data_IF_979152710417
#
_entry.id   IF_979152710417
#
_cell.length_a   1.000
_cell.length_b   1.000
_cell.length_c   1.000
_cell.angle_alpha   90.00
_cell.angle_beta   90.00
_cell.angle_gamma   90.00
#
_symmetry.space_group_name_H-M   'P 1'
#
loop_
_entity.id
_entity.type
_entity.pdbx_description
1 polymer ?
#
# COMPACT_ATOMS: atom_id res chain seq x y z
N UNK A 1 -36.08 -60.56 -15.62
CA UNK A 1 -36.05 -59.32 -17.01
C UNK A 1 -35.85 -57.95 -15.98
N UNK A 2 -35.12 -57.04 -16.40
CA UNK A 2 -34.66 -55.92 -16.04
C UNK A 2 -35.90 -55.07 -15.90
N UNK A 3 -36.30 -53.95 -15.17
CA UNK A 3 -36.50 -52.49 -15.31
C UNK A 3 -36.02 -51.71 -14.84
N UNK A 4 -34.72 -51.39 -15.20
CA UNK A 4 -34.27 -49.85 -15.16
C UNK A 4 -34.56 -48.40 -14.36
N UNK A 5 -33.83 -48.31 -13.43
CA UNK A 5 -33.14 -47.32 -12.33
C UNK A 5 -33.52 -46.28 -13.03
N UNK A 6 -34.29 -45.18 -13.33
CA UNK A 6 -34.49 -43.98 -13.92
C UNK A 6 -33.48 -42.93 -12.91
N UNK A 7 -32.36 -43.17 -13.38
CA UNK A 7 -30.61 -42.08 -12.66
C UNK A 7 -31.48 -40.44 -13.18
N UNK A 8 -31.64 -39.80 -11.62
CA UNK A 8 -31.68 -38.00 -11.76
C UNK A 8 -30.48 -37.76 -11.88
N UNK A 9 -30.03 -37.35 -13.03
CA UNK A 9 -28.94 -37.24 -13.39
C UNK A 9 -29.46 -35.63 -13.11
N UNK A 10 -28.79 -35.01 -11.84
CA UNK A 10 -29.11 -33.49 -11.24
C UNK A 10 -27.34 -32.99 -11.84
N UNK A 11 -27.71 -32.31 -13.35
CA UNK A 11 -26.29 -32.18 -13.92
C UNK A 11 -26.16 -30.55 -13.32
N UNK A 12 -25.67 -30.75 -12.32
CA UNK A 12 -24.13 -29.69 -11.57
C UNK A 12 -23.93 -28.41 -12.69
N UNK A 13 -24.73 -27.41 -13.02
CA UNK A 13 -24.51 -26.41 -13.62
C UNK A 13 -23.37 -25.91 -13.06
N UNK A 14 -21.85 -26.24 -13.47
CA UNK A 14 -20.96 -25.29 -12.75
C UNK A 14 -20.41 -24.08 -13.78
N UNK A 15 -21.25 -23.49 -13.19
CA UNK A 15 -21.29 -21.73 -13.74
C UNK A 15 -19.67 -21.34 -13.22
N UNK A 16 -18.71 -21.12 -14.63
CA UNK A 16 -18.30 -21.23 -14.77
C UNK A 16 -17.87 -19.56 -14.17
N UNK A 17 -17.79 -18.55 -13.18
CA UNK A 17 -17.62 -17.26 -12.58
C UNK A 17 -16.80 -16.56 -14.15
N UNK A 18 -17.36 -16.38 -15.11
CA UNK A 18 -16.35 -15.68 -16.24
C UNK A 18 -15.44 -14.58 -14.73
N UNK A 19 -14.00 -14.92 -14.52
CA UNK A 19 -13.48 -13.93 -13.84
C UNK A 19 -13.47 -12.22 -14.98
N UNK A 20 -14.24 -11.82 -14.06
CA UNK A 20 -14.56 -10.44 -14.88
C UNK A 20 -13.29 -9.54 -14.80
N UNK A 21 -12.89 -8.58 -15.91
CA UNK A 21 -11.93 -7.53 -15.79
C UNK A 21 -11.93 -6.91 -14.27
N UNK A 22 -10.98 -6.61 -13.91
CA UNK A 22 -10.53 -5.54 -13.09
C UNK A 22 -11.00 -4.11 -13.59
N UNK A 23 -11.96 -3.95 -12.81
CA UNK A 23 -13.22 -2.70 -12.79
C UNK A 23 -12.52 -1.41 -12.25
N UNK A 24 -12.70 -0.13 -12.14
CA UNK A 24 -12.43 1.23 -11.74
C UNK A 24 -12.70 0.80 -10.24
N UNK A 25 -14.23 0.48 -9.91
CA UNK A 25 -14.43 0.19 -8.50
C UNK A 25 -13.47 -0.97 -7.70
N UNK A 26 -12.95 -2.12 -8.30
CA UNK A 26 -12.44 -2.99 -7.79
C UNK A 26 -10.97 -1.94 -7.69
N UNK A 27 -10.55 -1.44 -8.35
CA UNK A 27 -9.08 -0.60 -8.37
C UNK A 27 -8.95 0.07 -7.21
N UNK A 28 -10.06 1.06 -6.91
CA UNK A 28 -10.63 2.10 -6.32
C UNK A 28 -10.43 1.46 -4.81
N UNK A 29 -11.33 0.15 -4.25
CA UNK A 29 -11.13 -0.67 -3.04
C UNK A 29 -9.86 -1.65 -2.87
N UNK A 30 -9.00 -1.85 -3.95
CA UNK A 30 -7.59 -2.25 -3.53
C UNK A 30 -6.80 -1.69 -2.82
N UNK A 31 -6.78 0.08 -3.60
CA UNK A 31 -5.94 1.48 -3.04
C UNK A 31 -6.47 1.56 -1.45
N UNK A 32 -8.05 1.63 -1.24
CA UNK A 32 -8.45 2.01 0.22
C UNK A 32 -7.63 0.49 0.96
N UNK A 33 -7.75 -0.55 1.03
CA UNK A 33 -7.76 -1.75 1.60
C UNK A 33 -5.95 -1.35 1.55
N UNK A 34 -5.24 -0.86 0.81
CA UNK A 34 -3.83 -0.70 1.15
C UNK A 34 -3.58 0.15 1.94
N UNK A 35 -4.35 1.38 2.26
CA UNK A 35 -4.19 2.55 2.86
C UNK A 35 -4.38 1.75 4.30
N UNK A 36 -5.70 1.14 4.40
CA UNK A 36 -6.56 0.56 5.70
C UNK A 36 -5.27 -0.33 6.05
N UNK A 37 -4.38 -1.19 5.55
CA UNK A 37 -3.38 -2.66 5.77
C UNK A 37 -2.07 -1.75 6.34
N UNK A 38 -1.65 -0.37 5.79
CA UNK A 38 -0.32 0.08 6.29
C UNK A 38 -0.94 0.68 7.34
N UNK A 39 -1.87 1.14 7.91
CA UNK A 39 -2.50 2.07 8.87
C UNK A 39 -2.49 1.02 10.27
N UNK A 40 -2.34 -0.23 9.50
CA UNK A 40 -2.73 -1.06 11.53
C UNK A 40 -1.34 -1.22 12.07
N UNK A 41 -1.92 -1.18 13.11
CA UNK A 41 -0.96 -1.32 14.46
C UNK A 41 0.47 -2.10 14.14
N UNK A 42 0.40 -3.63 13.22
CA UNK A 42 1.28 -4.07 12.48
C UNK A 42 1.71 -3.70 11.86
N UNK A 43 1.32 -3.65 10.85
CA UNK A 43 2.25 -2.71 10.16
C UNK A 43 3.56 -1.57 9.84
N UNK A 44 2.12 -0.51 10.52
CA UNK A 44 2.90 0.80 11.30
C UNK A 44 4.32 -0.04 12.51
N UNK A 45 4.34 -1.41 12.91
CA UNK A 45 5.53 -1.30 13.59
C UNK A 45 5.99 -2.51 13.10
N UNK A 46 5.88 -2.91 11.82
CA UNK A 46 6.91 -3.42 10.78
C UNK A 46 8.04 -2.59 9.89
N UNK A 47 7.17 -1.64 9.89
CA UNK A 47 7.21 -0.44 8.91
C UNK A 47 8.75 0.86 10.02
N UNK A 48 8.11 0.89 11.22
CA UNK A 48 8.97 1.50 12.09
C UNK A 48 10.22 0.72 12.71
N UNK A 49 10.02 -0.50 12.68
CA UNK A 49 11.45 -0.80 12.98
C UNK A 49 12.46 -1.40 11.59
N UNK A 50 11.96 -1.36 10.61
CA UNK A 50 12.72 -1.03 9.24
C UNK A 50 13.22 -0.06 9.49
N UNK A 51 12.49 0.99 9.21
CA UNK A 51 13.16 2.58 9.53
C UNK A 51 13.76 2.77 10.31
N UNK A 52 13.61 2.13 12.33
CA UNK A 52 14.91 2.49 12.96
C UNK A 52 16.46 1.70 12.26
N UNK A 53 15.79 0.27 11.52
CA UNK A 53 17.00 -0.04 11.11
C UNK A 53 18.10 0.00 9.78
N UNK A 54 17.24 0.79 9.34
CA UNK A 54 17.94 1.46 8.03
C UNK A 54 18.49 2.95 8.15
N UNK A 55 17.41 3.96 9.00
CA UNK A 55 17.43 5.30 8.94
C UNK A 55 18.57 5.56 9.93
N UNK A 56 18.20 5.15 11.45
CA UNK A 56 19.26 5.29 12.68
C UNK A 56 20.43 5.30 12.68
N UNK A 57 21.06 4.36 12.01
CA UNK A 57 22.59 4.50 11.79
C UNK A 57 23.32 5.35 11.22
N UNK A 58 22.48 6.13 10.11
CA UNK A 58 22.95 7.07 9.61
C UNK A 58 22.43 8.50 9.86
N UNK A 59 22.41 8.72 11.30
CA UNK A 59 22.01 10.18 11.71
C UNK A 59 23.10 10.18 13.16
N UNK A 60 23.18 11.65 13.70
CA UNK A 60 24.45 12.19 14.16
C UNK A 60 23.93 11.13 15.59
N UNK A 61 23.03 10.66 15.60
CA UNK A 61 22.58 10.59 17.26
C UNK A 61 21.85 9.39 17.13
N UNK A 62 22.50 8.04 16.60
CA UNK A 62 21.10 6.67 16.41
C UNK A 62 20.64 6.41 17.62
N UNK A 63 20.88 6.82 18.65
CA UNK A 63 20.04 5.56 19.84
C UNK A 63 18.46 6.89 19.59
N UNK A 64 18.82 8.29 19.72
CA UNK A 64 17.97 9.09 19.73
C UNK A 64 16.84 9.13 18.66
N UNK A 65 17.14 8.37 17.51
CA UNK A 65 16.33 8.13 16.40
C UNK A 65 15.44 6.90 16.98
N UNK A 66 16.21 5.94 17.40
CA UNK A 66 15.47 4.83 17.96
C UNK A 66 14.41 4.72 18.73
N UNK A 67 14.95 5.70 19.94
CA UNK A 67 13.81 6.35 20.98
C UNK A 67 12.99 7.09 20.52
N UNK A 68 12.93 7.72 19.31
CA UNK A 68 11.82 9.07 19.29
C UNK A 68 11.16 8.41 17.80
N UNK A 69 11.64 7.69 16.66
CA UNK A 69 10.84 7.26 15.40
C UNK A 69 9.56 6.63 16.08
N UNK A 70 9.84 5.14 16.63
CA UNK A 70 8.84 4.79 16.87
C UNK A 70 7.77 5.23 17.53
N UNK A 71 7.87 6.83 18.16
CA UNK A 71 6.92 7.50 19.03
C UNK A 71 5.98 8.24 17.78
N UNK A 72 6.78 8.58 16.85
CA UNK A 72 5.92 9.43 16.09
C UNK A 72 5.42 8.83 14.63
N UNK A 73 6.20 7.72 14.29
CA UNK A 73 5.70 6.86 12.89
C UNK A 73 4.36 6.52 12.89
N UNK A 74 3.96 6.47 13.87
CA UNK A 74 2.15 6.08 13.65
C UNK A 74 0.91 7.42 13.53
N UNK A 75 1.96 8.65 14.27
CA UNK A 75 0.86 9.42 13.53
C UNK A 75 1.57 9.81 12.14
N UNK A 76 2.70 10.24 12.01
CA UNK A 76 3.07 10.68 10.06
C UNK A 76 2.15 9.54 9.38
N UNK A 77 2.14 8.36 9.60
CA UNK A 77 1.79 6.84 8.90
C UNK A 77 0.45 7.28 8.28
N UNK A 78 -0.64 7.84 9.40
CA UNK A 78 -2.00 8.15 9.74
C UNK A 78 -2.47 9.26 8.55
N UNK A 79 -0.87 10.53 8.46
CA UNK A 79 -1.99 11.31 7.77
C UNK A 79 -1.05 11.47 6.19
N UNK A 80 0.03 10.88 6.05
CA UNK A 80 0.94 10.65 5.40
C UNK A 80 0.07 9.38 4.01
N UNK A 81 -0.08 8.66 4.60
CA UNK A 81 -0.43 7.40 3.68
C UNK A 81 -2.21 7.60 2.69
N UNK A 82 -2.62 8.48 3.22
CA UNK A 82 -3.93 9.19 2.69
C UNK A 82 -3.89 10.10 1.46
N UNK A 83 -2.63 10.91 1.79
CA UNK A 83 -1.82 11.88 0.92
C UNK A 83 -1.37 11.64 -0.70
N UNK A 84 -0.97 10.80 0.04
CA UNK A 84 0.03 9.45 -0.81
C UNK A 84 -0.30 8.46 -1.94
N UNK A 85 -1.30 7.97 -1.01
CA UNK A 85 -2.32 6.66 -1.75
C UNK A 85 -3.53 6.83 -2.48
N UNK A 86 -3.47 8.22 -2.54
CA UNK A 86 -5.32 8.70 -3.00
C UNK A 86 -5.77 7.56 -4.63
N UNK A 87 -6.46 6.54 -3.96
CA UNK A 87 -7.05 6.31 -4.61
C UNK A 87 -7.37 6.20 -6.52
N UNK A 88 -8.13 7.31 -6.36
CA UNK A 88 -8.68 7.55 -7.75
C UNK A 88 -7.23 8.35 -8.65
N UNK A 89 -6.50 8.95 -7.91
CA UNK A 89 -4.78 9.75 -9.36
C UNK A 89 -3.95 8.25 -9.02
N UNK A 90 -4.18 7.09 -8.32
CA UNK A 90 -3.28 6.23 -8.63
C UNK A 90 -3.88 5.24 -9.40
N UNK A 91 -5.49 4.69 -9.49
CA UNK A 91 -6.19 3.86 -10.13
C UNK A 91 -6.23 5.04 -12.06
N UNK A 92 -6.05 5.78 -11.86
CA UNK A 92 -6.08 6.61 -13.15
C UNK A 92 -4.66 6.97 -13.63
N UNK A 93 -3.43 6.33 -12.88
CA UNK A 93 -2.10 6.61 -13.29
C UNK A 93 -1.68 4.98 -13.49
N UNK A 94 -2.39 4.25 -13.23
CA UNK A 94 -2.60 2.33 -13.59
C UNK A 94 -3.48 2.33 -14.52
N UNK A 95 -4.08 3.61 -15.57
CA UNK A 95 -4.97 3.56 -16.51
C UNK A 95 -6.01 2.61 -16.21
N UNK A 96 -6.35 2.11 -15.15
CA UNK A 96 -7.54 1.35 -14.96
C UNK A 96 -9.12 2.32 -14.98
N UNK A 97 -8.78 3.07 -14.19
CA UNK A 97 -9.71 4.51 -14.26
C UNK A 97 -9.73 5.28 -15.28
N UNK A 98 -10.63 5.52 -16.46
CA UNK A 98 -10.18 6.43 -17.41
C UNK A 98 -11.27 6.46 -18.55
N UNK A 99 -11.30 7.57 -19.65
CA UNK A 99 -12.39 6.93 -21.09
C UNK A 99 -11.85 5.96 -21.92
N UNK A 100 -10.80 5.90 -21.59
CA UNK A 100 -10.05 5.22 -23.04
C UNK A 100 -9.55 4.16 -22.98
N UNK A 101 -9.93 3.06 -21.36
CA UNK A 101 -9.22 1.92 -21.40
C UNK A 101 -10.10 1.01 -22.16
N UNK A 102 -8.65 0.15 -23.31
CA UNK A 102 -9.49 -1.23 -23.94
C UNK A 102 -9.52 -1.80 -23.27
N UNK A 103 -10.13 -2.67 -23.11
CA UNK A 103 -11.20 -3.58 -21.92
C UNK A 103 -10.20 -4.83 -22.50
N UNK A 104 -9.03 -5.54 -22.17
CA UNK A 104 -8.09 -6.26 -22.64
C UNK A 104 -7.98 -6.94 -20.72
N UNK A 105 -8.76 -7.81 -20.93
CA UNK A 105 -8.68 -8.77 -19.79
C UNK A 105 -7.42 -8.63 -18.45
N UNK A 106 -7.90 -7.79 -18.06
CA UNK A 106 -7.34 -7.52 -16.49
C UNK A 106 -7.93 -8.24 -15.24
N UNK A 107 -7.47 -9.48 -15.02
CA UNK A 107 -7.71 -10.30 -14.11
C UNK A 107 -7.02 -9.99 -12.75
N UNK A 108 -7.52 -10.11 -11.68
CA UNK A 108 -6.61 -10.05 -10.25
C UNK A 108 -5.81 -11.69 -10.33
N UNK A 109 -4.70 -11.32 -10.97
CA UNK A 109 -3.59 -12.52 -10.89
C UNK A 109 -2.46 -11.87 -9.72
N UNK A 110 -1.56 -12.57 -9.50
CA UNK A 110 -0.71 -12.77 -8.75
C UNK A 110 0.00 -11.66 -9.11
N UNK A 111 0.55 -12.13 -10.35
CA UNK A 111 1.37 -11.16 -11.35
C UNK A 111 0.84 -9.80 -11.66
N UNK A 112 -0.51 -9.49 -11.86
CA UNK A 112 -0.68 -7.92 -12.10
C UNK A 112 -1.01 -7.87 -11.22
N UNK A 113 -1.51 -7.84 -9.87
CA UNK A 113 -1.16 -7.48 -8.14
C UNK A 113 0.08 -6.67 -8.14
N UNK A 114 1.00 -7.75 -7.80
CA UNK A 114 2.70 -7.44 -7.61
C UNK A 114 3.07 -6.50 -8.66
N UNK A 115 2.68 -6.70 -9.74
CA UNK A 115 3.34 -5.67 -10.95
C UNK A 115 2.53 -3.73 -10.11
N UNK A 116 1.27 -4.23 -9.96
CA UNK A 116 0.24 -2.81 -9.41
C UNK A 116 0.74 -2.57 -8.23
N UNK A 117 1.12 -3.17 -7.07
CA UNK A 117 1.70 -2.74 -5.79
C UNK A 117 3.37 -1.95 -6.54
N UNK A 118 4.05 -2.78 -7.14
CA UNK A 118 5.16 -2.34 -7.42
C UNK A 118 5.06 -1.06 -7.95
N UNK A 119 4.33 -0.89 -9.05
CA UNK A 119 4.32 0.45 -9.27
C UNK A 119 3.43 1.36 -8.14
N UNK A 120 3.03 1.03 -7.20
CA UNK A 120 2.72 1.72 -6.03
C UNK A 120 3.61 2.54 -5.54
N UNK A 121 4.78 1.44 -5.23
CA UNK A 121 6.08 1.80 -4.82
C UNK A 121 6.91 2.54 -5.31
N UNK A 122 6.73 2.47 -7.14
CA UNK A 122 7.59 3.40 -7.78
C UNK A 122 6.95 4.56 -7.50
N UNK A 123 5.87 5.17 -7.98
CA UNK A 123 4.70 6.29 -7.17
C UNK A 123 5.45 7.15 -6.18
N UNK A 124 5.84 5.98 -5.01
CA UNK A 124 5.88 6.46 -3.52
C UNK A 124 7.54 6.83 -3.77
N UNK A 125 8.32 6.58 -4.28
CA UNK A 125 9.97 6.89 -4.65
C UNK A 125 9.50 8.28 -5.58
N UNK A 126 8.81 8.53 -6.19
CA UNK A 126 9.00 10.06 -7.44
C UNK A 126 9.46 11.11 -6.30
N UNK A 127 10.92 11.71 -6.93
CA UNK A 127 11.04 13.22 -6.38
C UNK A 127 9.82 13.91 -6.19
N UNK A 128 8.80 14.07 -7.15
CA UNK A 128 7.45 14.61 -6.82
C UNK A 128 6.80 14.29 -5.82
N UNK A 129 6.51 13.41 -5.97
CA UNK A 129 5.43 12.94 -4.41
C UNK A 129 6.49 13.24 -3.27
N UNK A 130 7.69 12.15 -2.64
CA UNK A 130 8.28 12.35 -2.18
C UNK A 130 8.39 14.55 -1.50
N UNK A 131 8.92 15.02 -2.13
CA UNK A 131 8.77 16.85 -2.07
C UNK A 131 7.40 17.11 -1.28
N UNK A 132 6.60 16.46 -2.05
CA UNK A 132 4.67 16.91 -1.97
C UNK A 132 4.41 16.76 -0.20
N UNK A 133 4.74 15.35 -0.09
CA UNK A 133 4.84 14.55 1.36
C UNK A 133 5.79 15.17 2.20
N UNK A 134 6.90 15.90 2.08
CA UNK A 134 7.55 16.58 3.25
C UNK A 134 6.87 17.71 3.38
N UNK A 135 6.03 18.61 2.01
CA UNK A 135 5.54 19.70 2.24
C UNK A 135 4.10 19.80 3.15
N UNK A 136 3.67 18.61 2.82
CA UNK A 136 2.00 18.45 3.60
C UNK A 136 2.33 18.48 5.29
N UNK A 137 3.86 17.25 5.07
CA UNK A 137 3.70 16.72 6.70
C UNK A 137 4.31 17.86 7.56
N UNK A 138 5.26 19.17 6.52
CA UNK A 138 5.72 20.39 7.45
C UNK A 138 4.48 21.48 8.33
N UNK A 139 3.71 21.41 7.32
CA UNK A 139 2.09 22.10 7.70
C UNK A 139 1.81 22.08 8.40
N UNK A 140 0.08 22.00 8.41
CA UNK A 140 -0.77 22.13 9.98
C UNK A 140 -1.25 20.68 10.15
N UNK A 141 -0.96 19.66 9.05
CA UNK A 141 -1.15 18.59 9.39
C UNK A 141 -1.27 17.61 10.31
N UNK A 142 0.29 17.85 10.27
CA UNK A 142 1.32 16.78 11.26
C UNK A 142 1.78 17.86 11.78
N UNK A 143 3.22 18.79 11.74
CA UNK A 143 3.77 19.37 12.48
C UNK A 143 3.69 20.87 12.98
N UNK A 144 2.44 21.32 12.43
CA UNK A 144 2.21 22.74 12.53
C UNK A 144 1.08 22.81 13.43
N UNK A 145 0.32 20.95 13.50
CA UNK A 145 -1.03 21.05 13.98
C UNK A 145 -0.82 20.43 15.63
N UNK A 146 -0.01 20.16 15.86
CA UNK A 146 0.26 19.42 17.41
C UNK A 146 0.73 20.57 18.28
N UNK A 147 0.16 20.60 19.54
CA UNK A 147 0.85 21.32 20.85
C UNK A 147 1.86 20.84 21.17
N UNK A 148 1.94 19.61 21.19
CA UNK A 148 3.64 18.93 22.02
C UNK A 148 4.70 18.59 20.91
N UNK A 149 4.51 19.53 19.40
CA UNK A 149 5.07 19.33 18.44
C UNK A 149 6.09 20.65 18.24
N UNK A 150 7.34 20.35 18.77
CA UNK A 150 8.34 21.44 18.55
C UNK A 150 8.56 21.93 17.10
N UNK A 151 7.57 23.13 16.60
CA UNK A 151 7.28 23.13 14.95
C UNK A 151 8.27 23.26 14.77
N UNK A 152 9.51 23.62 14.48
CA UNK A 152 10.77 24.54 13.60
C UNK A 152 11.78 22.85 13.74
N UNK A 153 11.73 22.12 15.08
CA UNK A 153 12.56 21.05 15.06
C UNK A 153 11.69 19.51 14.40
N UNK A 154 10.66 19.39 14.28
CA UNK A 154 9.32 18.81 14.08
C UNK A 154 9.81 18.73 12.03
N UNK A 155 9.54 20.31 11.71
CA UNK A 155 10.07 20.28 10.29
C UNK A 155 11.42 19.71 9.77
N UNK A 156 12.28 20.37 10.77
CA UNK A 156 14.11 20.04 10.09
C UNK A 156 13.67 18.13 10.05
N UNK A 157 13.51 17.97 10.84
CA UNK A 157 13.31 15.85 11.05
C UNK A 157 12.48 15.64 9.49
N UNK A 158 11.17 15.77 9.49
CA UNK A 158 10.45 15.66 8.36
C UNK A 158 11.87 16.17 7.10
N UNK A 159 11.55 17.08 6.80
CA UNK A 159 12.77 17.52 5.54
C UNK A 159 13.83 16.68 5.55
N UNK A 160 14.86 16.30 6.77
CA UNK A 160 15.43 15.39 6.82
C UNK A 160 15.58 13.87 6.30
N UNK A 161 14.61 13.60 7.26
CA UNK A 161 14.30 12.00 7.46
C UNK A 161 13.18 11.71 6.20
N UNK A 162 11.90 11.97 6.25
CA UNK A 162 11.07 11.67 4.97
C UNK A 162 11.54 10.87 3.35
N UNK A 163 12.36 11.83 3.07
CA UNK A 163 12.65 11.46 1.71
C UNK A 163 13.42 9.92 2.24
N UNK A 164 14.24 9.72 2.79
CA UNK A 164 14.87 8.48 2.99
C UNK A 164 13.65 7.53 3.16
N UNK A 165 12.96 7.41 4.47
CA UNK A 165 11.56 7.14 4.92
C UNK A 165 10.45 6.67 3.73
N UNK A 166 10.56 7.10 2.59
CA UNK A 166 9.50 6.79 1.80
C UNK A 166 10.25 6.04 0.54
N UNK A 167 11.65 5.83 0.40
CA UNK A 167 12.59 5.10 -0.31
C UNK A 167 12.63 4.26 0.29
N UNK A 168 12.81 3.68 1.49
CA UNK A 168 12.89 2.45 2.67
C UNK A 168 11.43 2.25 1.92
N UNK A 169 10.53 2.61 2.38
CA UNK A 169 9.08 1.95 2.45
C UNK A 169 9.09 1.42 1.02
N UNK A 170 9.21 2.41 0.34
CA UNK A 170 9.16 2.30 -1.48
C UNK A 170 9.71 0.95 -1.80
N UNK A 171 11.13 0.38 -1.42
CA UNK A 171 11.56 -0.90 -1.98
C UNK A 171 10.87 -1.60 -0.71
N UNK A 172 10.22 -1.68 0.15
CA UNK A 172 10.06 -2.61 0.72
C UNK A 172 8.22 -3.09 0.24
N UNK A 173 7.61 -2.00 0.35
CA UNK A 173 6.54 -2.13 -0.85
C UNK A 173 6.56 -3.14 -1.95
N UNK A 174 7.38 -3.17 -2.77
CA UNK A 174 8.27 -3.66 -3.50
C UNK A 174 8.37 -5.03 -3.61
N UNK A 175 9.12 -5.21 -2.71
CA UNK A 175 9.82 -6.64 -2.20
C UNK A 175 8.82 -7.66 -1.65
N UNK A 176 7.74 -6.99 -0.59
CA UNK A 176 6.99 -7.70 -0.36
C UNK A 176 5.44 -7.53 -0.82
N UNK A 177 5.78 -7.36 -2.06
CA UNK A 177 4.53 -6.97 -3.19
C UNK A 177 3.25 -8.57 -3.03
N UNK A 178 3.67 -9.59 -3.14
CA UNK A 178 2.80 -10.93 -3.31
C UNK A 178 1.82 -10.82 -1.64
N UNK A 179 2.50 -10.87 -0.72
CA UNK A 179 1.84 -10.39 0.80
C UNK A 179 0.93 -9.43 0.66
N UNK A 180 0.97 -8.47 0.35
CA UNK A 180 0.54 -7.02 0.22
C UNK A 180 -0.77 -7.54 -0.48
N UNK A 181 -0.15 -8.16 -1.62
CA UNK A 181 -1.79 -8.59 -2.56
C UNK A 181 -2.51 -9.53 -1.91
N UNK A 182 -1.96 -10.49 -1.12
CA UNK A 182 -2.69 -11.36 -0.44
C UNK A 182 -3.52 -11.04 0.46
N UNK A 183 -3.21 -9.79 1.31
CA UNK A 183 -3.67 -8.85 2.31
C UNK A 183 -5.03 -7.68 1.56
N UNK A 184 -4.90 -7.14 0.42
CA UNK A 184 -5.47 -6.43 -0.32
C UNK A 184 -6.55 -6.61 -0.96
N UNK A 185 -6.30 -8.03 -1.69
CA UNK A 185 -7.46 -8.51 -2.74
C UNK A 185 -8.10 -10.40 -2.42
N UNK A 186 -7.37 -11.13 -2.17
CA UNK A 186 -7.95 -12.02 -1.85
C UNK A 186 -7.19 -12.45 -0.65
N UNK A 187 -7.06 -13.37 0.39
CA UNK A 187 -6.62 -14.44 0.87
C UNK A 187 -6.18 -15.74 -0.06
N UNK A 188 -4.34 -15.76 0.03
CA UNK A 188 -3.75 -16.85 -1.24
C UNK A 188 -3.82 -16.15 -2.65
N UNK A 189 -4.60 -15.28 -2.90
CA UNK A 189 -4.19 -14.75 -4.11
C UNK A 189 -2.72 -14.85 -4.91
N UNK A 190 -1.19 -14.59 -4.19
CA UNK A 190 0.27 -15.29 -4.58
C UNK A 190 0.58 -16.54 -3.46
N UNK A 191 0.74 -17.07 -4.00
CA UNK A 191 1.55 -18.52 -3.30
C UNK A 191 2.96 -18.10 -2.41
N UNK A 192 2.73 -17.79 -1.34
CA UNK A 192 4.06 -17.49 -0.14
C UNK A 192 4.63 -18.50 -0.58
N UNK A 193 5.67 -19.28 -0.84
CA UNK A 193 6.49 -19.98 -0.27
C UNK A 193 7.01 -19.69 1.31
N UNK A 194 6.89 -20.19 2.17
CA UNK A 194 6.83 -20.45 3.68
C UNK A 194 8.37 -20.87 3.95
#
# INVERSE_FOLDING_TARGET
MQFTLLSLCFTLLFFKRAQGQVSCDECLSAIDSLQLHLMTDTSVGIQSGLLVLEMCPLTPNPQVCVDILPVHWQGIAAVAYPFVLQAQEICSTLQVCGRNNPAEERIWTCDYCTSAVSAVGDIMAMNEMISATVEYLKGDVYCGGAEDHQPDLCQDYVEMFMPLAMNILAGYTKQYAPGLCNSIIEENLCQVDT
#
